data_IF_802857320462
#
_entry.id   IF_802857320462
#
_cell.length_a   1.000
_cell.length_b   1.000
_cell.length_c   1.000
_cell.angle_alpha   90.00
_cell.angle_beta   90.00
_cell.angle_gamma   90.00
#
_symmetry.space_group_name_H-M   'P 1'
#
loop_
_entity.id
_entity.type
_entity.pdbx_description
1 polymer ?
#
# COMPACT_ATOMS: atom_id res chain seq x y z
N UNK A 1 -49.37 8.32 15.66
CA UNK A 1 -48.06 9.05 14.42
C UNK A 1 -47.58 8.54 13.73
N UNK A 2 -47.84 8.82 12.33
CA UNK A 2 -47.37 7.50 11.10
C UNK A 2 -45.77 7.48 11.45
N UNK A 3 -45.16 6.06 12.34
CA UNK A 3 -43.75 5.58 11.66
C UNK A 3 -43.99 5.75 10.04
N UNK A 4 -42.87 6.64 9.43
CA UNK A 4 -42.75 6.61 8.30
C UNK A 4 -42.09 5.17 7.87
N UNK A 5 -42.91 3.78 8.08
CA UNK A 5 -42.07 2.48 7.25
C UNK A 5 -41.34 2.84 5.83
N UNK A 6 -40.06 2.76 6.28
CA UNK A 6 -39.86 2.63 4.44
C UNK A 6 -40.07 1.65 3.91
N UNK A 7 -40.25 1.54 2.67
CA UNK A 7 -41.50 0.52 2.40
C UNK A 7 -40.39 0.13 1.11
N UNK A 8 -39.85 -1.35 0.45
CA UNK A 8 -39.21 -1.97 -0.26
C UNK A 8 -39.58 -2.92 -1.16
N UNK A 9 -39.91 -2.57 -2.37
CA UNK A 9 -40.57 -2.99 -3.90
C UNK A 9 -39.28 -4.67 -3.34
N UNK A 10 -40.49 -5.88 -4.57
CA UNK A 10 -39.18 -7.05 -4.74
C UNK A 10 -38.32 -6.47 -5.22
N UNK A 11 -37.98 -5.90 -6.07
CA UNK A 11 -36.37 -5.42 -6.77
C UNK A 11 -35.34 -4.96 -5.33
N UNK A 12 -36.35 -4.15 -4.67
CA UNK A 12 -35.50 -3.66 -3.84
C UNK A 12 -34.96 -4.91 -2.83
N UNK A 13 -35.47 -5.95 -2.47
CA UNK A 13 -35.65 -7.29 -1.80
C UNK A 13 -34.41 -7.78 -2.53
N UNK A 14 -34.47 -8.20 -3.70
CA UNK A 14 -33.34 -8.90 -4.34
C UNK A 14 -32.03 -8.27 -4.19
N UNK A 15 -31.85 -6.80 -4.42
CA UNK A 15 -30.63 -6.46 -4.22
C UNK A 15 -30.36 -6.42 -2.74
N UNK A 16 -31.02 -6.46 -1.76
CA UNK A 16 -30.93 -6.48 0.06
C UNK A 16 -30.01 -7.46 0.16
N UNK A 17 -30.49 -8.61 -0.19
CA UNK A 17 -30.10 -10.08 -0.14
C UNK A 17 -29.20 -10.55 -1.70
N UNK A 18 -28.54 -9.65 -3.03
CA UNK A 18 -27.76 -10.27 -3.58
C UNK A 18 -27.98 -11.34 -4.86
N UNK A 19 -29.34 -11.18 -5.04
CA UNK A 19 -29.95 -12.49 -5.66
C UNK A 19 -31.01 -11.95 -6.56
N UNK A 20 -31.18 -12.21 -7.75
CA UNK A 20 -32.33 -11.89 -8.89
C UNK A 20 -33.94 -12.12 -8.56
N UNK A 21 -34.58 -10.90 -8.62
CA UNK A 21 -36.07 -10.76 -8.50
C UNK A 21 -36.70 -12.53 -8.35
N UNK A 22 -36.58 -13.04 -8.88
CA UNK A 22 -37.30 -14.76 -9.40
C UNK A 22 -36.77 -15.47 -7.81
N UNK A 23 -36.10 -14.92 -7.41
CA UNK A 23 -35.47 -15.87 -5.91
C UNK A 23 -36.30 -14.82 -4.97
N UNK A 24 -36.83 -13.84 -5.45
CA UNK A 24 -38.06 -12.99 -3.98
C UNK A 24 -39.30 -13.76 -4.22
N UNK A 25 -39.31 -13.80 -5.48
CA UNK A 25 -40.77 -14.28 -5.76
C UNK A 25 -41.26 -16.07 -5.29
N UNK A 26 -39.83 -16.63 -5.64
CA UNK A 26 -39.91 -17.93 -5.36
C UNK A 26 -40.05 -17.89 -3.81
N UNK A 27 -39.24 -17.16 -2.82
CA UNK A 27 -39.47 -16.93 -1.48
C UNK A 27 -40.96 -16.72 -0.98
N UNK A 28 -41.59 -16.07 -1.63
CA UNK A 28 -42.72 -15.63 -1.36
C UNK A 28 -44.03 -16.47 -0.98
N UNK A 29 -43.38 -17.32 -2.24
CA UNK A 29 -44.62 -18.86 -2.22
C UNK A 29 -44.28 -19.72 -1.77
N UNK A 30 -42.87 -20.13 -1.16
CA UNK A 30 -42.35 -21.26 -0.71
C UNK A 30 -42.34 -20.92 0.95
N UNK A 31 -41.94 -19.93 1.66
CA UNK A 31 -41.84 -19.34 2.57
C UNK A 31 -43.77 -18.91 3.37
N UNK A 32 -44.48 -19.90 4.24
CA UNK A 32 -45.21 -18.98 4.70
C UNK A 32 -45.47 -17.77 5.14
N UNK A 33 -44.04 -17.63 6.31
CA UNK A 33 -43.58 -16.63 6.94
C UNK A 33 -42.99 -15.84 6.24
N UNK A 34 -43.13 -15.59 5.00
CA UNK A 34 -42.45 -14.38 4.38
C UNK A 34 -43.38 -13.60 4.75
N UNK A 35 -42.72 -11.88 5.16
CA UNK A 35 -43.60 -10.65 5.27
C UNK A 35 -44.85 -10.52 4.28
N UNK A 36 -45.82 -10.03 4.96
CA UNK A 36 -46.69 -9.49 3.81
C UNK A 36 -47.26 -7.96 3.09
N UNK A 37 -47.37 -7.52 1.96
CA UNK A 37 -47.10 -6.17 1.27
C UNK A 37 -48.27 -5.28 2.43
N UNK A 38 -47.29 -4.10 2.51
CA UNK A 38 -48.17 -3.13 3.34
C UNK A 38 -48.53 -2.00 2.15
N UNK A 39 -48.02 -1.99 1.26
CA UNK A 39 -48.49 -1.16 -0.23
C UNK A 39 -47.83 -2.07 -1.32
N UNK A 40 -48.22 -0.74 -2.30
CA UNK A 40 -47.76 -0.87 -3.81
C UNK A 40 -49.01 -1.43 -4.77
N UNK A 41 -48.81 -1.83 -6.01
CA UNK A 41 -49.66 -2.77 -6.80
C UNK A 41 -49.88 -4.03 -6.67
N UNK A 42 -51.10 -4.47 -7.32
CA UNK A 42 -50.81 -6.12 -7.77
C UNK A 42 -49.68 -6.88 -8.15
N UNK A 43 -48.93 -5.60 -8.94
CA UNK A 43 -48.28 -6.15 -10.08
C UNK A 43 -46.88 -5.67 -9.24
N UNK A 44 -46.80 -4.83 -8.38
CA UNK A 44 -45.55 -4.51 -7.94
C UNK A 44 -45.92 -4.11 -6.25
N UNK A 45 -45.85 -5.34 -5.49
CA UNK A 45 -46.02 -5.02 -3.97
C UNK A 45 -44.90 -4.22 -3.68
N UNK A 46 -45.01 -4.06 -2.28
CA UNK A 46 -44.18 -3.25 -1.37
C UNK A 46 -44.35 -3.89 0.07
N UNK A 47 -43.28 -3.40 0.43
CA UNK A 47 -42.96 -4.31 2.17
C UNK A 47 -42.50 -3.77 3.03
N UNK A 48 -42.81 -3.86 4.66
CA UNK A 48 -42.03 -3.12 5.58
C UNK A 48 -40.24 -3.24 5.61
N UNK A 49 -39.85 -2.10 5.21
CA UNK A 49 -38.34 -2.77 5.40
C UNK A 49 -36.94 -3.61 6.12
N UNK A 50 -38.65 -3.23 7.32
CA UNK A 50 -37.95 -3.79 8.88
C UNK A 50 -38.28 -5.10 9.16
N UNK A 51 -39.22 -5.47 8.44
CA UNK A 51 -39.38 -6.74 8.72
C UNK A 51 -39.10 -7.98 7.28
N UNK A 52 -38.74 -7.47 6.36
CA UNK A 52 -37.62 -8.12 5.20
C UNK A 52 -36.35 -8.20 5.83
N UNK A 53 -36.08 -7.28 6.34
CA UNK A 53 -34.41 -7.23 6.77
C UNK A 53 -34.62 -8.35 8.22
N UNK A 54 -35.87 -8.21 8.99
CA UNK A 54 -35.58 -9.53 10.29
C UNK A 54 -35.70 -10.71 9.34
N UNK A 55 -36.70 -10.75 8.72
CA UNK A 55 -36.72 -12.00 8.09
C UNK A 55 -35.40 -12.82 7.30
N UNK A 56 -35.39 -12.14 5.92
CA UNK A 56 -33.45 -12.48 5.49
C UNK A 56 -32.15 -12.46 6.74
N UNK A 57 -32.09 -11.60 7.72
CA UNK A 57 -31.42 -12.24 8.53
C UNK A 57 -31.47 -13.81 9.27
N UNK A 58 -33.04 -14.17 9.68
CA UNK A 58 -33.23 -15.02 10.15
C UNK A 58 -32.89 -16.12 9.71
N UNK A 59 -33.11 -15.86 7.95
CA UNK A 59 -32.94 -16.91 7.08
C UNK A 59 -31.48 -17.52 6.73
N UNK A 60 -30.47 -15.95 7.19
CA UNK A 60 -29.31 -16.03 6.36
C UNK A 60 -29.24 -15.88 4.81
N UNK A 61 -30.19 -15.31 4.73
CA UNK A 61 -30.48 -14.62 3.20
C UNK A 61 -30.15 -13.14 3.23
N UNK A 62 -29.94 -12.30 3.89
CA UNK A 62 -29.59 -11.08 4.20
C UNK A 62 -27.98 -11.07 3.52
N UNK A 63 -27.75 -10.64 2.52
CA UNK A 63 -26.25 -10.64 2.00
C UNK A 63 -25.48 -9.78 2.55
N UNK A 64 -24.91 -10.86 3.64
CA UNK A 64 -23.32 -10.10 4.07
C UNK A 64 -22.52 -9.82 2.91
N UNK A 65 -22.11 -8.25 2.72
CA UNK A 65 -21.30 -7.85 2.13
C UNK A 65 -19.83 -9.08 1.86
N UNK A 66 -19.83 -10.48 1.06
CA UNK A 66 -19.11 -11.22 0.94
C UNK A 66 -17.37 -10.60 1.68
N UNK A 67 -16.69 -11.25 2.37
CA UNK A 67 -15.36 -11.17 2.84
C UNK A 67 -14.71 -9.99 2.11
N UNK A 68 -13.98 -10.69 0.90
CA UNK A 68 -13.47 -9.92 -0.05
C UNK A 68 -13.54 -8.73 -0.28
N UNK A 69 -15.24 -8.46 -0.49
CA UNK A 69 -15.75 -6.73 -0.66
C UNK A 69 -15.63 -5.74 0.18
N UNK A 70 -15.98 -6.44 1.18
CA UNK A 70 -15.84 -6.12 2.67
C UNK A 70 -14.52 -5.59 3.18
N UNK A 71 -13.75 -6.53 2.63
CA UNK A 71 -11.72 -5.55 2.94
C UNK A 71 -11.99 -4.97 2.32
N UNK A 72 -11.79 -4.96 1.00
CA UNK A 72 -12.01 -3.72 -0.26
C UNK A 72 -12.55 -2.21 0.02
N UNK A 73 -13.96 -2.53 0.77
CA UNK A 73 -14.66 -1.60 1.11
C UNK A 73 -13.59 -0.44 1.80
N UNK A 74 -13.42 -1.48 3.35
CA UNK A 74 -12.36 -0.88 4.63
C UNK A 74 -11.19 -0.41 3.85
N UNK A 75 -11.00 -0.90 2.56
CA UNK A 75 -9.24 -0.07 2.28
C UNK A 75 -9.42 1.10 1.95
N UNK A 76 -10.52 0.86 0.66
CA UNK A 76 -10.55 2.29 -0.40
C UNK A 76 -11.65 3.15 0.60
N UNK A 77 -12.21 2.80 1.44
CA UNK A 77 -12.71 3.89 2.87
C UNK A 77 -11.85 3.97 3.25
N UNK A 78 -10.59 4.21 3.81
CA UNK A 78 -9.70 4.11 4.63
C UNK A 78 -9.25 5.46 4.79
N UNK A 79 -9.20 6.62 6.21
CA UNK A 79 -9.16 7.58 6.47
C UNK A 79 -8.04 8.13 5.78
N UNK A 80 -6.78 7.03 6.19
CA UNK A 80 -5.57 8.25 5.43
C UNK A 80 -5.52 7.30 4.01
N UNK A 81 -5.99 7.32 2.83
CA UNK A 81 -6.26 6.86 1.70
C UNK A 81 -5.99 5.24 1.13
N UNK A 82 -6.24 4.40 0.51
CA UNK A 82 -6.31 3.50 -0.03
C UNK A 82 -4.86 2.61 -0.19
N UNK A 83 -3.75 3.57 -0.14
CA UNK A 83 -2.42 3.24 -0.56
C UNK A 83 -1.63 3.10 0.71
N UNK A 84 -2.44 3.74 2.01
CA UNK A 84 -1.64 3.79 3.22
C UNK A 84 -2.07 2.47 3.78
N UNK A 85 -3.88 1.95 3.65
CA UNK A 85 -4.13 1.08 3.99
C UNK A 85 -3.80 0.09 3.62
N UNK A 86 -3.65 -0.43 1.85
CA UNK A 86 -2.93 -1.39 1.23
C UNK A 86 -1.54 -1.97 1.73
N UNK A 87 -0.29 -0.39 2.41
CA UNK A 87 0.85 -0.73 3.10
C UNK A 87 0.65 -1.48 4.30
N UNK A 88 -0.51 -0.90 5.37
CA UNK A 88 -0.45 -0.99 6.52
C UNK A 88 -1.34 -3.18 6.20
N UNK A 89 -2.05 -3.13 5.40
CA UNK A 89 -1.88 -4.24 4.95
C UNK A 89 -0.70 -5.53 4.70
N UNK A 90 -0.38 -4.98 3.76
CA UNK A 90 0.65 -5.75 3.49
C UNK A 90 1.79 -5.83 4.36
N UNK A 91 2.10 -5.36 5.03
CA UNK A 91 2.98 -5.66 6.25
C UNK A 91 2.11 -6.68 7.31
N UNK A 92 1.03 -6.06 7.74
CA UNK A 92 0.35 -7.30 8.54
C UNK A 92 0.33 -8.68 8.10
N UNK A 93 0.38 -8.69 6.68
CA UNK A 93 0.57 -9.83 5.70
C UNK A 93 1.37 -10.53 5.71
N UNK A 94 2.50 -9.93 5.47
CA UNK A 94 3.99 -10.37 5.98
C UNK A 94 4.02 -10.97 7.19
N UNK A 95 3.90 -10.10 8.15
CA UNK A 95 3.33 -11.08 10.00
C UNK A 95 2.94 -12.36 9.77
N UNK A 96 1.76 -12.31 9.51
CA UNK A 96 0.82 -13.10 9.46
C UNK A 96 1.20 -14.73 8.61
N UNK A 97 2.36 -14.31 7.56
CA UNK A 97 3.28 -15.10 6.27
C UNK A 97 4.36 -15.71 7.42
N UNK A 98 5.10 -14.85 7.98
CA UNK A 98 6.26 -15.30 8.44
C UNK A 98 6.45 -15.79 9.69
N UNK A 99 5.08 -15.06 11.09
CA UNK A 99 5.03 -15.34 12.08
C UNK A 99 3.24 -15.38 12.61
N UNK A 100 2.58 -16.39 12.20
CA UNK A 100 1.73 -16.58 12.44
C UNK A 100 0.68 -16.50 14.05
N UNK A 101 2.18 -17.39 14.85
CA UNK A 101 1.56 -17.33 16.31
C UNK A 101 1.53 -15.70 17.02
N UNK A 102 2.79 -15.29 16.58
CA UNK A 102 2.91 -13.24 17.12
C UNK A 102 1.67 -12.83 16.18
N UNK A 103 1.05 -13.18 15.32
CA UNK A 103 -0.39 -12.33 14.92
C UNK A 103 -1.60 -12.48 15.78
N UNK A 104 -1.10 -14.34 16.17
CA UNK A 104 -2.78 -14.40 16.71
C UNK A 104 -2.51 -14.07 18.41
N UNK A 105 -1.21 -14.02 18.75
CA UNK A 105 -1.43 -12.74 20.83
C UNK A 105 -1.49 -11.74 19.93
N UNK A 106 -1.52 -11.09 19.07
CA UNK A 106 -1.41 -9.74 18.97
C UNK A 106 -2.87 -9.29 18.55
N UNK A 107 -2.99 -10.07 17.95
CA UNK A 107 -4.75 -9.73 17.57
C UNK A 107 -5.90 -10.33 19.00
N UNK A 108 -5.74 -11.02 19.78
CA UNK A 108 -6.36 -11.26 20.83
C UNK A 108 -6.48 -10.14 21.43
N UNK A 109 -7.61 -9.42 21.39
CA UNK A 109 -8.49 -8.48 22.63
C UNK A 109 -8.94 -7.47 21.20
N UNK A 110 -8.53 -5.87 22.42
CA UNK A 110 -9.56 -4.91 21.61
C UNK A 110 -8.06 -4.74 20.39
N UNK A 111 -8.93 -3.36 19.84
CA UNK A 111 -8.17 -2.85 18.60
C UNK A 111 -7.03 -1.57 18.87
N UNK A 112 -7.10 -0.88 19.81
CA UNK A 112 -6.16 -0.19 20.83
C UNK A 112 -4.89 -1.55 21.17
N UNK A 113 -5.27 -2.54 21.93
CA UNK A 113 -4.07 -3.49 21.72
C UNK A 113 -3.61 -4.15 20.49
N UNK A 114 -4.39 -4.52 19.56
CA UNK A 114 -3.89 -4.47 18.47
C UNK A 114 -2.87 -3.78 18.02
N UNK A 115 -3.27 -2.57 17.97
CA UNK A 115 -2.39 -1.70 17.08
C UNK A 115 -0.95 -1.14 18.00
N UNK A 116 -0.89 -1.27 19.56
CA UNK A 116 -0.02 -1.22 20.38
C UNK A 116 1.17 -2.29 20.05
N UNK A 117 0.57 -3.45 19.96
CA UNK A 117 1.78 -4.97 20.02
C UNK A 117 1.95 -5.10 18.55
N UNK A 118 0.99 -4.59 17.78
CA UNK A 118 1.62 -4.55 16.13
C UNK A 118 3.15 -4.32 15.64
N UNK A 119 3.30 -2.96 16.34
CA UNK A 119 4.42 -1.98 15.97
C UNK A 119 5.59 -2.92 16.27
N UNK A 120 5.87 -3.32 17.30
CA UNK A 120 7.10 -4.44 17.54
C UNK A 120 7.02 -5.55 16.97
N UNK A 121 5.89 -6.11 16.67
CA UNK A 121 5.92 -7.50 15.75
C UNK A 121 6.16 -7.29 14.85
N UNK A 122 6.01 -6.05 13.94
CA UNK A 122 5.96 -5.50 12.48
C UNK A 122 7.88 -5.48 11.92
N UNK A 123 8.61 -4.64 13.38
CA UNK A 123 9.43 -4.19 13.45
C UNK A 123 10.42 -5.81 13.11
N UNK A 124 10.06 -6.76 14.03
CA UNK A 124 10.92 -7.90 14.03
C UNK A 124 11.06 -8.35 12.39
N UNK A 125 9.95 -8.33 11.71
CA UNK A 125 9.75 -9.21 10.38
C UNK A 125 10.27 -7.92 9.48
N UNK A 126 10.21 -6.73 9.58
CA UNK A 126 10.42 -5.99 8.35
C UNK A 126 11.71 -5.55 8.32
N UNK A 127 12.21 -5.42 9.60
CA UNK A 127 13.76 -5.11 9.56
C UNK A 127 14.95 -5.79 9.52
N UNK A 128 14.57 -7.55 9.38
CA UNK A 128 15.54 -8.47 8.64
C UNK A 128 15.34 -8.72 7.22
N UNK A 129 14.16 -8.04 6.79
CA UNK A 129 12.98 -8.11 5.28
C UNK A 129 13.78 -7.08 4.28
N UNK A 130 13.92 -6.00 4.90
CA UNK A 130 14.19 -4.57 4.07
C UNK A 130 15.23 -4.17 4.89
N UNK A 131 15.94 -4.12 5.54
CA UNK A 131 16.45 -3.15 6.40
C UNK A 131 16.28 -2.54 7.77
N UNK A 132 17.48 -1.94 8.38
CA UNK A 132 16.80 -1.29 9.59
C UNK A 132 16.63 0.32 9.41
N UNK A 133 15.94 0.77 9.88
CA UNK A 133 15.20 2.28 9.70
C UNK A 133 16.18 3.33 10.00
N UNK A 134 16.32 3.74 9.09
CA UNK A 134 17.93 5.21 9.48
C UNK A 134 16.83 6.22 10.33
N UNK A 135 17.73 5.80 11.62
CA UNK A 135 17.10 6.80 12.75
C UNK A 135 17.97 7.84 12.68
N UNK A 136 17.10 9.30 12.36
CA UNK A 136 17.14 10.48 12.29
C UNK A 136 18.02 10.38 13.68
N UNK A 137 19.76 11.21 13.99
CA UNK A 137 20.25 11.99 15.43
C UNK A 137 18.73 13.06 15.95
N UNK A 138 18.36 12.41 16.81
CA UNK A 138 17.31 12.84 17.70
C UNK A 138 17.67 14.87 17.77
N UNK A 139 16.93 15.67 17.41
CA UNK A 139 17.64 17.19 17.39
C UNK A 139 16.99 17.22 19.47
N UNK A 140 18.00 17.14 20.07
CA UNK A 140 17.64 17.43 21.85
C UNK A 140 17.75 18.61 21.56
N UNK A 141 16.20 18.95 21.79
CA UNK A 141 16.04 20.27 22.33
C UNK A 141 16.42 20.58 23.78
N UNK A 142 18.25 20.83 23.21
CA UNK A 142 18.52 21.79 24.53
C UNK A 142 18.56 23.21 24.61
N UNK A 143 18.01 23.81 25.40
CA UNK A 143 17.53 24.79 26.12
C UNK A 143 18.53 25.41 26.76
N UNK A 144 18.43 26.88 25.72
CA UNK A 144 19.59 27.97 26.05
C UNK A 144 19.30 29.22 25.24
N UNK A 145 18.62 30.18 25.17
CA UNK A 145 19.02 31.08 26.51
C UNK A 145 19.65 32.17 25.74
N UNK A 146 18.74 32.89 25.71
CA UNK A 146 19.51 34.66 25.22
C UNK A 146 20.68 34.85 24.66
N UNK A 147 20.60 35.68 23.24
CA UNK A 147 21.10 36.97 22.79
C UNK A 147 20.52 37.41 21.58
N UNK A 148 20.33 38.84 21.96
CA UNK A 148 19.55 39.66 20.92
C UNK A 148 19.99 40.18 19.63
N UNK A 149 19.19 40.38 18.71
CA UNK A 149 19.46 41.15 17.85
C UNK A 149 20.48 41.79 16.52
N UNK A 150 19.87 41.30 15.13
CA UNK A 150 20.98 41.84 14.15
C UNK A 150 19.84 42.26 13.20
N UNK A 151 18.79 42.57 13.42
CA UNK A 151 18.28 43.60 11.94
C UNK A 151 19.09 44.00 10.78
N UNK A 152 18.83 42.98 9.81
CA UNK A 152 18.72 44.29 8.37
C UNK A 152 17.95 43.43 7.68
N UNK A 153 16.44 43.97 6.60
CA UNK A 153 15.68 43.55 5.76
C UNK A 153 16.22 43.81 4.18
N UNK A 154 16.16 43.35 3.12
CA UNK A 154 16.49 42.87 2.12
C UNK A 154 15.99 43.64 0.49
N UNK A 155 16.67 43.06 -0.40
CA UNK A 155 16.54 43.58 -1.73
C UNK A 155 17.20 44.38 -2.46
N UNK A 156 17.66 43.78 -4.38
CA UNK A 156 16.16 43.50 -5.24
C UNK A 156 16.64 42.73 -6.18
N UNK A 157 15.84 41.85 -6.86
CA UNK A 157 15.64 41.37 -8.41
C UNK A 157 16.32 42.00 -9.33
N UNK A 158 16.21 41.60 -10.70
CA UNK A 158 16.50 41.39 -12.20
C UNK A 158 16.68 42.68 -12.88
N UNK A 159 16.96 43.20 -13.81
CA UNK A 159 17.11 42.10 -15.28
C UNK A 159 18.05 43.05 -15.96
N UNK A 160 18.52 43.29 -17.36
CA UNK A 160 18.74 42.14 -18.10
C UNK A 160 20.13 42.66 -19.17
N UNK A 161 20.85 41.50 -19.64
CA UNK A 161 21.59 41.54 -20.92
C UNK A 161 21.97 43.02 -21.34
N UNK A 162 23.34 42.90 -21.92
CA UNK A 162 24.45 43.87 -23.71
C UNK A 162 25.27 42.25 -23.41
N UNK A 163 25.55 42.54 -24.82
CA UNK A 163 26.08 41.45 -25.84
C UNK A 163 27.41 42.81 -25.93
N UNK A 164 28.83 42.31 -26.13
CA UNK A 164 29.58 43.08 -26.91
C UNK A 164 31.21 42.20 -26.96
N UNK A 165 31.04 40.62 -27.63
CA UNK A 165 32.21 40.79 -28.38
C UNK A 165 34.21 41.48 -28.23
N UNK A 166 34.61 40.22 -27.87
CA UNK A 166 35.71 39.97 -29.00
C UNK A 166 36.96 41.05 -28.50
N UNK A 167 38.51 40.09 -27.95
CA UNK A 167 39.75 40.32 -28.33
C UNK A 167 40.50 40.96 -27.20
N UNK A 168 41.19 39.99 -26.11
CA UNK A 168 43.11 40.25 -26.64
C UNK A 168 43.46 38.96 -25.74
N UNK A 169 44.36 38.56 -26.42
CA UNK A 169 45.35 37.30 -25.15
C UNK A 169 46.31 37.96 -24.13
N UNK A 170 46.54 36.64 -23.45
CA UNK A 170 48.19 36.86 -22.65
C UNK A 170 48.20 35.82 -22.25
N UNK A 171 49.07 34.58 -22.12
CA UNK A 171 49.82 33.95 -21.11
C UNK A 171 49.55 32.96 -20.52
N UNK A 172 50.02 31.52 -20.22
CA UNK A 172 49.53 30.41 -19.53
C UNK A 172 50.12 30.38 -18.44
N UNK A 173 49.76 30.54 -17.42
CA UNK A 173 49.57 30.48 -15.76
C UNK A 173 49.84 28.73 -15.61
N UNK A 174 50.49 27.47 -15.41
CA UNK A 174 50.63 26.85 -14.80
C UNK A 174 49.83 26.51 -13.37
N UNK A 175 49.31 25.19 -13.05
CA UNK A 175 48.93 24.41 -11.99
C UNK A 175 47.46 24.65 -11.21
N UNK A 176 46.26 24.10 -11.76
CA UNK A 176 45.74 24.02 -10.42
C UNK A 176 45.36 22.24 -10.46
N UNK A 177 45.85 21.98 -9.62
CA UNK A 177 45.44 20.48 -9.04
C UNK A 177 44.25 20.43 -8.91
N UNK A 178 43.56 19.34 -8.96
CA UNK A 178 42.05 19.04 -8.98
C UNK A 178 42.57 18.49 -7.52
N UNK A 179 41.40 19.70 -7.01
CA UNK A 179 41.02 19.61 -5.49
C UNK A 179 39.82 17.86 -5.59
N UNK A 180 40.72 17.45 -4.96
CA UNK A 180 39.76 16.17 -4.51
C UNK A 180 38.50 16.67 -3.80
N UNK A 181 37.21 16.65 -4.76
CA UNK A 181 36.34 16.92 -4.25
C UNK A 181 35.77 15.51 -3.36
N UNK A 182 36.10 15.97 -2.40
CA UNK A 182 35.14 15.02 -0.93
C UNK A 182 33.51 14.77 -1.45
N UNK A 183 33.23 14.31 -2.17
CA UNK A 183 31.51 13.75 -2.03
C UNK A 183 31.75 13.36 -1.02
N UNK A 184 30.88 14.30 -0.15
CA UNK A 184 30.02 13.66 1.24
C UNK A 184 29.19 12.32 1.11
N UNK A 185 29.84 11.43 1.33
CA UNK A 185 29.48 9.69 1.42
C UNK A 185 27.49 10.03 1.89
N UNK A 186 27.25 9.58 0.68
CA UNK A 186 25.87 9.87 0.71
C UNK A 186 24.93 9.14 1.49
N UNK A 187 24.49 9.94 2.76
CA UNK A 187 23.46 9.21 3.67
C UNK A 187 22.46 8.20 3.47
N UNK A 188 23.05 7.09 3.86
CA UNK A 188 21.97 5.53 3.30
C UNK A 188 20.53 5.92 3.22
N UNK A 189 19.90 5.61 2.39
CA UNK A 189 18.97 5.85 1.97
C UNK A 189 17.91 5.06 2.95
N UNK A 190 16.71 5.38 3.30
CA UNK A 190 15.66 4.72 3.82
C UNK A 190 15.12 3.40 3.89
N UNK A 191 14.48 2.39 3.78
CA UNK A 191 13.71 1.39 3.41
C UNK A 191 12.81 2.00 3.05
N UNK A 192 12.05 1.60 1.91
CA UNK A 192 10.64 2.12 1.52
C UNK A 192 9.36 1.75 2.30
N UNK A 193 9.58 0.89 2.82
CA UNK A 193 8.39 0.42 3.82
C UNK A 193 9.34 0.55 5.42
N UNK A 194 8.26 1.14 5.96
CA UNK A 194 8.64 1.36 7.35
C UNK A 194 7.66 0.67 8.38
N UNK A 195 8.01 0.65 9.67
CA UNK A 195 6.74 0.14 10.78
C UNK A 195 5.89 0.73 10.94
N UNK A 196 4.87 1.14 10.30
CA UNK A 196 3.97 2.02 11.39
C UNK A 196 3.40 2.07 12.75
N UNK A 197 3.72 3.00 12.99
CA UNK A 197 3.23 3.18 14.61
C UNK A 197 2.01 2.85 15.32
N UNK A 198 1.92 2.48 16.55
CA UNK A 198 0.40 2.32 17.28
C UNK A 198 -1.01 2.81 16.57
N UNK A 199 -0.53 4.25 16.55
CA UNK A 199 -1.40 5.53 16.72
C UNK A 199 -1.80 5.34 15.02
N UNK A 200 -0.60 5.29 14.11
CA UNK A 200 -0.92 4.91 12.55
C UNK A 200 -2.12 3.80 12.43
N UNK A 201 -1.57 2.64 12.83
CA UNK A 201 -2.47 1.50 12.95
C UNK A 201 -3.99 1.20 13.39
N UNK A 202 -4.29 2.26 14.44
CA UNK A 202 -5.35 2.08 15.23
C UNK A 202 -6.77 2.41 14.36
N UNK A 203 -6.69 3.41 12.81
CA UNK A 203 -7.56 3.34 12.27
C UNK A 203 -8.08 1.84 11.54
N UNK A 204 -6.75 1.20 11.05
CA UNK A 204 -6.21 0.24 10.32
C UNK A 204 -7.28 -1.32 11.22
N UNK A 205 -7.03 -1.25 11.97
CA UNK A 205 -7.20 -2.40 13.15
C UNK A 205 -8.41 -3.28 12.29
N UNK A 206 -9.64 -2.80 12.13
CA UNK A 206 -10.61 -3.42 11.84
C UNK A 206 -10.53 -4.11 10.52
N UNK A 207 -10.28 -3.22 9.14
CA UNK A 207 -9.24 -3.76 8.38
C UNK A 207 -8.09 -5.03 8.35
N UNK A 208 -7.20 -4.94 9.61
CA UNK A 208 -6.16 -5.94 9.59
C UNK A 208 -6.87 -6.84 10.19
N UNK A 209 -8.19 -6.84 10.46
CA UNK A 209 -8.50 -8.17 11.02
C UNK A 209 -9.47 -8.57 9.88
N UNK A 210 -10.13 -8.13 8.97
CA UNK A 210 -10.66 -8.45 7.64
C UNK A 210 -9.54 -9.46 6.75
N UNK A 211 -8.11 -8.57 6.83
CA UNK A 211 -7.14 -9.01 6.03
C UNK A 211 -6.92 -10.29 6.35
N UNK A 212 -6.95 -10.54 7.87
CA UNK A 212 -6.46 -11.87 8.03
C UNK A 212 -7.32 -12.55 7.83
N UNK A 213 -8.78 -12.46 8.00
CA UNK A 213 -9.60 -13.17 8.10
C UNK A 213 -9.63 -13.68 6.37
N UNK A 214 -9.57 -12.89 5.51
CA UNK A 214 -9.05 -13.43 4.50
C UNK A 214 -8.16 -14.13 3.90
N UNK A 215 -6.70 -13.90 4.17
CA UNK A 215 -5.55 -14.43 4.63
C UNK A 215 -5.85 -15.54 4.99
N UNK A 216 -6.25 -16.16 6.33
CA UNK A 216 -6.89 -17.82 6.67
C UNK A 216 -7.63 -18.75 5.64
N UNK A 217 -8.39 -17.44 4.53
CA UNK A 217 -9.26 -18.24 3.55
C UNK A 217 -8.55 -18.67 2.03
N UNK A 218 -7.57 -17.94 1.98
CA UNK A 218 -6.96 -17.66 0.46
C UNK A 218 -5.43 -17.82 0.29
N UNK A 219 -5.07 -17.22 1.81
CA UNK A 219 -3.28 -17.50 1.72
C UNK A 219 -2.72 -15.69 1.56
N UNK A 220 -1.66 -15.59 2.16
CA UNK A 220 -1.29 -13.94 2.47
C UNK A 220 -0.82 -13.55 1.19
N UNK A 221 -0.39 -14.35 0.68
CA UNK A 221 0.00 -13.92 -0.72
C UNK A 221 -0.96 -13.75 -1.80
N UNK A 222 -2.08 -14.38 -2.21
CA UNK A 222 -3.20 -14.25 -2.49
C UNK A 222 -3.90 -13.45 -2.17
N UNK A 223 -4.32 -12.69 -0.87
CA UNK A 223 -4.68 -11.56 -0.33
C UNK A 223 -4.45 -9.89 -0.68
N UNK A 224 -2.94 -10.30 -1.03
CA UNK A 224 -2.16 -9.45 -1.23
C UNK A 224 -1.91 -8.73 -2.72
N UNK A 225 -1.88 -9.87 -3.76
CA UNK A 225 -2.14 -9.49 -5.14
C UNK A 225 -3.80 -9.34 -5.51
N UNK A 226 -4.99 -9.69 -4.35
CA UNK A 226 -6.21 -9.62 -4.66
C UNK A 226 -6.26 -7.96 -4.42
N UNK A 227 -5.63 -7.43 -3.51
CA UNK A 227 -5.84 -6.26 -2.98
C UNK A 227 -5.64 -5.13 -3.72
N UNK A 228 -4.07 -5.68 -4.04
CA UNK A 228 -3.14 -4.68 -5.23
C UNK A 228 -3.92 -4.68 -6.72
N UNK A 229 -4.13 -6.17 -7.06
CA UNK A 229 -4.75 -5.93 -8.33
C UNK A 229 -5.90 -4.83 -8.30
N UNK A 230 -7.31 -4.85 -7.28
CA UNK A 230 -8.45 -4.60 -7.26
C UNK A 230 -7.97 -2.88 -6.89
N UNK A 231 -6.86 -2.36 -6.77
CA UNK A 231 -6.10 -1.27 -6.37
C UNK A 231 -5.68 -0.77 -7.75
N UNK A 232 -4.81 -1.37 -8.15
CA UNK A 232 -4.60 -0.90 -9.64
C UNK A 232 -5.56 -0.94 -10.96
N UNK A 233 -6.69 -1.61 -10.62
CA UNK A 233 -8.39 -1.58 -11.35
C UNK A 233 -8.67 -0.34 -11.09
N UNK A 234 -8.95 0.08 -10.40
CA UNK A 234 -9.82 0.96 -10.03
C UNK A 234 -8.74 2.45 -10.46
N UNK A 235 -7.23 2.62 -10.38
CA UNK A 235 -6.93 3.65 -11.23
C UNK A 235 -5.98 3.44 -11.88
N UNK A 236 -6.96 3.06 -13.46
CA UNK A 236 -5.78 2.36 -14.65
C UNK A 236 -5.36 3.27 -15.79
N UNK A 237 -5.26 4.72 -15.29
CA UNK A 237 -4.58 5.61 -15.52
C UNK A 237 -3.43 6.52 -14.87
N UNK A 238 -2.95 6.16 -13.74
CA UNK A 238 -2.47 6.40 -12.81
C UNK A 238 -0.58 5.20 -12.66
N UNK A 239 -1.43 4.14 -13.75
CA UNK A 239 -0.15 2.92 -13.41
C UNK A 239 0.06 2.67 -14.91
N UNK A 240 1.06 2.18 -15.22
CA UNK A 240 1.77 1.51 -16.47
C UNK A 240 2.16 0.17 -15.77
N UNK A 241 1.67 -1.06 -16.65
CA UNK A 241 1.45 -1.82 -16.14
C UNK A 241 2.66 -3.04 -17.29
N UNK A 242 3.57 -3.25 -16.56
CA UNK A 242 4.43 -4.33 -17.24
C UNK A 242 3.85 -5.90 -17.59
N UNK A 243 2.95 -6.34 -18.98
CA UNK A 243 2.24 -7.42 -19.05
C UNK A 243 3.26 -8.64 -17.99
N UNK A 244 2.70 -9.77 -17.41
CA UNK A 244 2.95 -10.71 -17.18
C UNK A 244 3.93 -11.46 -17.81
N UNK A 245 3.50 -11.94 -19.29
CA UNK A 245 4.36 -12.80 -20.34
C UNK A 245 5.69 -12.07 -20.42
N UNK A 246 5.64 -10.36 -20.95
CA UNK A 246 6.50 -9.66 -21.13
C UNK A 246 7.99 -9.60 -20.03
N UNK A 247 7.13 -9.77 -18.78
CA UNK A 247 8.06 -9.70 -17.28
C UNK A 247 8.84 -11.09 -17.06
N UNK A 248 8.51 -12.37 -17.77
CA UNK A 248 8.69 -13.77 -17.82
C UNK A 248 9.62 -13.64 -18.45
N UNK A 249 9.85 -13.08 -20.17
CA UNK A 249 10.58 -12.39 -20.99
C UNK A 249 11.84 -12.36 -20.47
N UNK A 250 11.84 -10.77 -19.79
CA UNK A 250 12.65 -10.53 -19.33
C UNK A 250 13.54 -11.15 -17.91
N UNK A 251 12.89 -11.47 -17.04
CA UNK A 251 13.66 -12.65 -16.43
C UNK A 251 14.12 -13.77 -16.89
N UNK A 252 13.82 -14.21 -17.49
CA UNK A 252 14.29 -15.30 -18.78
C UNK A 252 15.81 -14.83 -19.25
N UNK A 253 15.96 -13.93 -19.97
CA UNK A 253 16.98 -13.18 -20.62
C UNK A 253 18.12 -12.80 -19.87
N UNK A 254 17.62 -12.16 -18.44
CA UNK A 254 18.63 -11.72 -17.19
C UNK A 254 19.04 -13.35 -16.80
N UNK A 255 18.45 -14.01 -16.73
CA UNK A 255 18.94 -15.60 -16.25
C UNK A 255 19.51 -15.44 -14.81
N UNK A 256 19.84 -16.57 -14.08
CA UNK A 256 20.51 -16.29 -12.90
C UNK A 256 21.20 -15.46 -12.34
N UNK A 257 20.60 -14.63 -11.27
CA UNK A 257 21.61 -13.63 -10.65
C UNK A 257 21.64 -13.89 -9.36
N UNK A 258 22.32 -13.40 -8.42
CA UNK A 258 22.19 -12.90 -7.06
C UNK A 258 21.98 -11.96 -6.65
N UNK A 259 22.34 -10.66 -6.89
CA UNK A 259 22.10 -9.26 -7.05
C UNK A 259 21.10 -8.92 -7.94
N UNK A 260 19.85 -8.55 -7.90
CA UNK A 260 18.93 -8.31 -9.28
C UNK A 260 18.78 -6.57 -8.52
N UNK A 261 18.35 -5.80 -9.91
CA UNK A 261 18.22 -4.29 -9.53
C UNK A 261 16.92 -3.99 -10.74
N UNK A 262 16.19 -3.41 -10.05
CA UNK A 262 15.05 -2.91 -11.25
C UNK A 262 14.75 -0.86 -10.84
N UNK A 263 15.17 -0.25 -11.16
CA UNK A 263 15.71 1.17 -11.06
C UNK A 263 14.46 1.98 -11.33
N UNK A 264 13.43 1.33 -11.66
CA UNK A 264 12.09 2.03 -11.79
C UNK A 264 11.32 0.97 -11.44
N UNK A 265 10.63 0.45 -10.65
CA UNK A 265 10.01 -1.08 -10.81
C UNK A 265 9.07 -0.60 -10.57
N UNK A 266 8.26 0.35 -10.59
CA UNK A 266 6.62 0.49 -10.47
C UNK A 266 5.90 -0.50 -9.50
N UNK A 267 4.94 -1.41 -10.18
CA UNK A 267 4.32 -2.90 -9.66
C UNK A 267 5.12 -3.78 -8.96
N UNK A 268 6.47 -3.63 -9.40
CA UNK A 268 7.21 -4.97 -9.59
C UNK A 268 6.90 -6.33 -10.28
N UNK A 269 6.41 -5.87 -11.67
CA UNK A 269 6.28 -7.28 -12.31
C UNK A 269 7.47 -7.60 -13.08
N UNK A 270 8.61 -7.57 -13.24
CA UNK A 270 10.05 -7.72 -13.65
C UNK A 270 10.42 -8.49 -12.65
N UNK A 271 10.82 -8.16 -11.09
CA UNK A 271 11.52 -8.52 -10.07
C UNK A 271 10.63 -9.75 -9.53
N UNK A 272 9.11 -9.38 -9.78
CA UNK A 272 8.43 -10.76 -9.80
C UNK A 272 8.18 -11.85 -10.19
N UNK A 273 8.80 -11.82 -11.31
CA UNK A 273 9.03 -13.10 -12.53
C UNK A 273 10.14 -13.57 -12.32
N UNK A 274 11.06 -13.04 -11.53
CA UNK A 274 12.39 -14.07 -11.57
C UNK A 274 12.49 -14.90 -10.33
N UNK A 275 12.55 -15.82 -10.83
CA UNK A 275 12.57 -17.43 -10.38
C UNK A 275 13.82 -17.42 -9.07
N UNK A 276 13.18 -17.70 -7.57
CA UNK A 276 13.85 -17.40 -6.59
C UNK A 276 14.78 -18.33 -6.60
N UNK A 277 16.16 -17.48 -5.60
CA UNK A 277 17.46 -18.20 -5.54
C UNK A 277 17.96 -18.22 -4.35
N UNK A 278 18.29 -19.18 -3.51
CA UNK A 278 19.04 -19.38 -2.17
C UNK A 278 20.27 -17.93 -2.69
N UNK A 279 20.36 -17.10 -1.64
CA UNK A 279 21.18 -15.86 -1.53
C UNK A 279 21.12 -14.74 -2.11
N UNK A 280 19.75 -14.85 -2.83
CA UNK A 280 19.66 -13.61 -3.76
C UNK A 280 19.40 -12.35 -3.06
N UNK A 281 18.98 -11.07 -3.28
CA UNK A 281 18.91 -9.83 -3.46
C UNK A 281 18.40 -9.48 -4.03
N UNK A 282 17.61 -8.51 -3.60
CA UNK A 282 16.84 -8.13 -5.21
C UNK A 282 16.53 -6.55 -4.40
N UNK A 283 16.88 -5.48 -5.52
CA UNK A 283 16.76 -4.15 -5.24
C UNK A 283 16.06 -3.73 -5.93
N UNK A 284 14.98 -2.58 -5.77
CA UNK A 284 13.50 -2.56 -6.37
C UNK A 284 13.67 -0.39 -6.12
N UNK A 285 13.67 0.22 -7.01
CA UNK A 285 13.90 1.73 -6.78
C UNK A 285 12.41 2.19 -7.65
N UNK A 286 11.67 3.11 -7.13
CA UNK A 286 10.92 4.07 -7.61
C UNK A 286 10.72 5.46 -7.25
N UNK A 287 10.26 6.22 -7.86
CA UNK A 287 10.29 7.81 -7.94
C UNK A 287 8.97 7.94 -7.00
N UNK A 288 7.92 7.15 -6.97
CA UNK A 288 6.49 7.35 -6.30
C UNK A 288 6.94 6.70 -5.24
N UNK A 289 6.51 7.11 -3.98
CA UNK A 289 7.07 6.34 -2.55
C UNK A 289 6.59 4.82 -2.12
N UNK A 290 5.08 5.33 -2.63
CA UNK A 290 4.02 4.47 -2.99
C UNK A 290 4.31 3.04 -3.58
N UNK A 291 4.87 3.59 -4.73
CA UNK A 291 5.31 1.98 -5.61
C UNK A 291 6.46 1.25 -5.05
N UNK A 292 7.34 1.92 -4.23
CA UNK A 292 8.54 1.36 -3.82
C UNK A 292 8.28 0.50 -2.65
N UNK A 293 7.03 0.90 -2.07
CA UNK A 293 7.05 0.48 -0.62
C UNK A 293 5.70 -0.62 -1.20
N UNK A 294 4.95 -0.87 -1.71
CA UNK A 294 4.01 -1.76 -2.49
C UNK A 294 4.91 -2.89 -2.93
N UNK A 295 5.58 -2.43 -4.11
CA UNK A 295 6.89 -3.19 -4.53
C UNK A 295 7.56 -3.89 -3.93
N UNK A 296 7.99 -3.84 -2.81
CA UNK A 296 8.90 -4.40 -1.61
C UNK A 296 8.22 -5.31 -0.82
N UNK A 297 7.01 -4.32 -0.31
CA UNK A 297 6.06 -5.42 0.55
C UNK A 297 5.38 -6.71 -0.81
N UNK A 298 5.01 -6.81 -1.63
CA UNK A 298 5.08 -7.50 -2.89
C UNK A 298 5.84 -8.59 -3.19
N UNK A 299 7.05 -8.21 -2.85
CA UNK A 299 8.22 -9.57 -3.26
C UNK A 299 8.70 -10.19 -2.29
N UNK A 300 8.40 -9.57 -0.86
CA UNK A 300 9.17 -9.99 0.11
C UNK A 300 7.72 -11.30 0.61
N UNK A 301 6.46 -10.88 0.38
CA UNK A 301 5.56 -11.55 0.39
C UNK A 301 5.82 -13.15 -0.36
N UNK A 302 6.76 -12.78 -1.30
CA UNK A 302 7.25 -13.96 -2.60
C UNK A 302 7.97 -14.74 -2.47
N UNK A 303 9.11 -13.90 -2.18
CA UNK A 303 10.48 -14.43 -1.81
C UNK A 303 11.16 -15.02 -0.46
N UNK A 304 11.78 -15.82 0.15
CA UNK A 304 12.62 -15.31 1.65
C UNK A 304 13.77 -14.64 1.31
N UNK A 305 13.90 -14.18 -0.11
CA UNK A 305 15.12 -13.52 -0.14
C UNK A 305 14.82 -11.80 0.58
N UNK A 306 16.20 -11.16 0.45
CA UNK A 306 16.56 -9.79 1.55
C UNK A 306 15.48 -9.14 0.05
N UNK A 307 14.93 -7.96 0.34
CA UNK A 307 14.68 -7.11 -0.58
C UNK A 307 14.76 -5.98 0.10
N UNK A 308 15.65 -4.99 -0.61
CA UNK A 308 15.95 -3.35 -0.63
C UNK A 308 14.87 -2.79 -1.43
N UNK A 309 13.98 -1.83 -1.00
CA UNK A 309 12.74 -0.92 -1.56
C UNK A 309 13.66 0.43 -1.52
N UNK A 310 13.64 1.14 -1.85
CA UNK A 310 13.86 2.73 -2.22
C UNK A 310 13.00 3.90 -2.69
N UNK A 311 12.78 4.90 -1.98
CA UNK A 311 11.86 5.74 -3.01
C UNK A 311 13.10 6.77 -3.39
N UNK A 312 13.01 7.12 -4.59
CA UNK A 312 13.80 8.14 -5.42
C UNK A 312 13.94 8.44 -6.65
N UNK A 313 13.76 9.37 -7.56
CA UNK A 313 14.37 9.65 -8.62
C UNK A 313 15.65 8.89 -8.86
N UNK A 314 15.87 7.68 -9.56
CA UNK A 314 17.07 7.28 -10.14
C UNK A 314 17.76 8.35 -10.54
N UNK A 315 17.79 9.12 -11.48
CA UNK A 315 18.65 9.70 -12.20
C UNK A 315 19.36 10.85 -11.09
N UNK A 316 18.52 11.37 -10.47
CA UNK A 316 18.60 12.58 -9.67
C UNK A 316 19.29 12.31 -8.11
N UNK A 317 18.93 10.77 -7.43
CA UNK A 317 19.13 10.21 -6.85
C UNK A 317 19.33 8.79 -6.37
N UNK A 318 20.09 8.01 -7.04
CA UNK A 318 20.60 6.64 -6.65
C UNK A 318 20.77 6.35 -5.61
N UNK A 319 19.41 5.29 -5.38
CA UNK A 319 19.24 5.02 -3.79
C UNK A 319 20.38 3.93 -3.43
N UNK A 320 20.84 3.63 -4.31
CA UNK A 320 21.88 2.07 -4.25
C UNK A 320 23.44 2.69 -4.78
N UNK A 321 24.25 3.78 -4.07
CA UNK A 321 25.19 4.55 -5.14
C UNK A 321 26.65 3.29 -4.72
N UNK A 322 27.36 2.86 -6.09
CA UNK A 322 28.06 1.68 -6.10
C UNK A 322 27.49 0.11 -5.88
N UNK A 323 25.90 0.19 -5.74
CA UNK A 323 25.41 -1.42 -6.13
C UNK A 323 26.23 -1.96 -7.34
N UNK A 324 26.91 -3.19 -7.16
CA UNK A 324 27.14 -3.73 -8.61
C UNK A 324 26.35 -5.00 -8.47
N UNK A 325 24.70 -4.85 -9.42
CA UNK A 325 23.93 -5.68 -9.65
C UNK A 325 24.66 -6.92 -10.82
N UNK A 326 24.21 -8.01 -10.53
CA UNK A 326 25.01 -9.10 -11.69
C UNK A 326 23.87 -9.18 -12.96
N UNK A 327 22.52 -8.21 -12.79
CA UNK A 327 21.31 -7.97 -13.96
C UNK A 327 20.85 -6.91 -13.25
N UNK A 328 20.14 -6.24 -14.15
CA UNK A 328 19.23 -5.14 -14.07
C UNK A 328 18.14 -5.32 -14.81
N UNK A 329 17.19 -5.40 -14.31
CA UNK A 329 15.58 -5.59 -15.18
C UNK A 329 15.27 -4.35 -15.30
#
# INVERSE_FOLDING_TARGET
MQDNATEVTAAGIARLAGVGRAAVSNWRRRHADFPKPVGGTETSPSFALAEIEAWLRKQGKLAEVPLRERVWQQLAGHPEGPVTALTHAGCALLLIHDRPTVWLEASAGSDERLAAMLTGALEDVLVPRFGPPVRGRGVHSGSAGDAALGVNSPQPVNSPLTVNTVTAAHTPASAHTPSSAHTPASAPTPPAVQAPSGPQLLPSAPLLRGVAELAAASGARQTFEFLLGRHLDANPRQYTLTPTELAGLMADLAGPARILLDPACGTGALLRAVTPRPDQELYAQDSAPDLAALTALRLALHTPATVRGAAGDTLRADAYPGLRADAVL
#
